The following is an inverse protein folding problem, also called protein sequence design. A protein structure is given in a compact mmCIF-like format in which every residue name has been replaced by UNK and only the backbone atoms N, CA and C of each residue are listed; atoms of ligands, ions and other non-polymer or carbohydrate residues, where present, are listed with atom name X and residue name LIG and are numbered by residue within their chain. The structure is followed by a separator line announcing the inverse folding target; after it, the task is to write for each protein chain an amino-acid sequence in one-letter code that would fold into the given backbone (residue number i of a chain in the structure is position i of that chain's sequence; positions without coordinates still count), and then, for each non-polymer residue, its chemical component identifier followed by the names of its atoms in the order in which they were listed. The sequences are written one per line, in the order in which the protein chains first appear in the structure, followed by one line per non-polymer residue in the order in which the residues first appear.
data_IF_160840293413
#
_entry.id   IF_160840293413
#
_cell.length_a   1.000
_cell.length_b   1.000
_cell.length_c   1.000
_cell.angle_alpha   90.00
_cell.angle_beta   90.00
_cell.angle_gamma   90.00
#
_symmetry.space_group_name_H-M   'P 1'
#
loop_
_entity.id
_entity.type
_entity.pdbx_description
1 polymer ?
#
# COMPACT_ATOMS: atom_id res chain seq x y z
N UNK A 1 -81.35 24.34 11.56
CA UNK A 1 -80.88 24.45 10.35
C UNK A 1 -81.18 23.41 9.82
N UNK A 2 -81.61 23.49 8.64
CA UNK A 2 -81.95 22.30 8.03
C UNK A 2 -80.56 21.63 6.94
N UNK A 3 -80.51 20.48 7.49
CA UNK A 3 -79.23 19.42 6.82
C UNK A 3 -79.27 19.74 4.93
N UNK A 4 -78.56 20.97 4.89
CA UNK A 4 -78.24 20.89 3.26
C UNK A 4 -77.73 19.66 2.36
N UNK A 5 -76.64 18.43 3.08
CA UNK A 5 -76.52 17.20 2.81
C UNK A 5 -78.09 15.98 2.35
N UNK A 6 -79.04 16.65 2.35
CA UNK A 6 -79.99 15.91 2.11
C UNK A 6 -80.58 15.87 0.41
N UNK A 7 -80.55 16.95 0.15
CA UNK A 7 -80.80 17.66 -1.68
C UNK A 7 -80.15 16.63 -2.40
N UNK A 8 -78.56 16.41 -2.29
CA UNK A 8 -77.85 15.52 -3.40
C UNK A 8 -76.96 14.53 -2.48
N UNK A 9 -77.41 13.48 -2.78
CA UNK A 9 -76.67 12.13 -2.50
C UNK A 9 -75.92 12.14 -3.55
N UNK A 10 -76.01 12.49 -4.37
CA UNK A 10 -74.59 12.30 -5.35
C UNK A 10 -73.40 12.80 -4.87
N UNK A 11 -73.60 14.07 -4.89
CA UNK A 11 -72.24 15.35 -3.93
C UNK A 11 -71.72 14.40 -2.86
N UNK A 12 -72.86 13.79 -2.04
CA UNK A 12 -72.44 13.09 -0.66
C UNK A 12 -71.50 11.95 -0.72
N UNK A 13 -71.41 11.03 -1.61
CA UNK A 13 -71.35 10.04 -2.42
C UNK A 13 -69.68 10.30 -3.14
N UNK A 14 -69.79 11.21 -3.50
CA UNK A 14 -68.16 12.02 -4.12
C UNK A 14 -67.53 12.45 -3.18
N UNK A 15 -67.98 13.36 -2.37
CA UNK A 15 -66.93 13.31 -1.20
C UNK A 15 -66.74 12.03 -0.05
N UNK A 16 -67.27 11.50 -0.06
CA UNK A 16 -67.28 9.85 1.03
C UNK A 16 -65.77 9.41 -0.22
N UNK A 17 -66.12 9.69 -1.69
CA UNK A 17 -65.01 8.47 -2.57
C UNK A 17 -63.52 9.94 -2.29
N UNK A 18 -63.95 10.94 -2.10
CA UNK A 18 -62.34 11.63 -2.35
C UNK A 18 -62.21 11.29 -0.81
N UNK A 19 -62.80 11.55 0.24
CA UNK A 19 -62.22 11.15 1.48
C UNK A 19 -61.64 9.70 1.62
N UNK A 20 -61.98 8.51 0.94
CA UNK A 20 -61.28 7.10 0.59
C UNK A 20 -60.06 7.33 -0.40
N UNK A 21 -60.15 8.21 -0.85
CA UNK A 21 -58.82 8.01 -1.92
C UNK A 21 -58.13 8.98 -0.66
N UNK A 22 -57.66 9.92 -0.31
CA UNK A 22 -56.77 10.82 0.67
C UNK A 22 -56.54 10.01 1.62
N UNK A 23 -57.34 9.50 2.18
CA UNK A 23 -56.90 7.46 3.00
C UNK A 23 -55.79 7.08 2.37
N UNK A 24 -56.18 6.24 1.21
CA UNK A 24 -55.90 5.30 0.72
C UNK A 24 -53.97 5.84 -0.09
N UNK A 25 -54.02 7.52 -0.16
CA UNK A 25 -52.92 7.94 -0.81
C UNK A 25 -51.90 8.76 0.74
N UNK A 26 -52.73 8.54 1.85
CA UNK A 26 -52.14 9.15 3.07
C UNK A 26 -51.13 7.40 3.22
N UNK A 27 -51.71 6.43 3.39
CA UNK A 27 -51.70 4.96 3.88
C UNK A 27 -50.40 4.78 3.07
N UNK A 28 -50.32 4.96 1.51
CA UNK A 28 -49.39 4.30 0.70
C UNK A 28 -47.86 5.48 1.20
N UNK A 29 -48.58 6.69 1.37
CA UNK A 29 -47.09 7.41 1.63
C UNK A 29 -46.37 7.31 3.16
N UNK A 30 -47.13 6.79 3.91
CA UNK A 30 -46.89 5.99 5.55
C UNK A 30 -46.34 4.97 5.00
N UNK A 31 -46.56 3.94 4.24
CA UNK A 31 -46.10 2.64 3.92
C UNK A 31 -44.62 2.77 2.87
N UNK A 32 -44.68 3.69 2.37
CA UNK A 32 -43.49 4.21 1.77
C UNK A 32 -42.02 4.69 2.06
N UNK A 33 -42.93 5.43 3.93
CA UNK A 33 -41.71 6.43 4.78
C UNK A 33 -41.03 5.28 5.36
N UNK A 34 -41.95 4.04 5.46
CA UNK A 34 -41.74 2.91 6.21
C UNK A 34 -40.70 1.76 5.68
N UNK A 35 -40.83 2.12 4.16
CA UNK A 35 -39.80 1.41 3.92
C UNK A 35 -38.62 2.17 3.20
N UNK A 36 -38.66 3.28 3.29
CA UNK A 36 -37.24 4.13 3.75
C UNK A 36 -36.37 3.71 4.45
N UNK A 37 -36.52 3.15 6.31
CA UNK A 37 -36.24 2.93 7.44
C UNK A 37 -35.81 1.54 6.97
N UNK A 38 -35.51 1.07 6.25
CA UNK A 38 -35.25 -0.85 6.22
C UNK A 38 -33.45 -0.25 6.46
N UNK A 39 -33.12 -0.29 7.58
CA UNK A 39 -31.93 -1.20 8.18
C UNK A 39 -30.95 -0.86 6.73
N UNK A 40 -30.40 -0.23 6.13
CA UNK A 40 -29.33 -0.67 5.22
C UNK A 40 -29.05 -2.03 6.13
N UNK A 41 -28.76 -2.76 5.37
CA UNK A 41 -28.22 -4.64 6.06
C UNK A 41 -26.51 -3.99 6.29
N UNK A 42 -26.80 -4.00 8.01
CA UNK A 42 -25.58 -3.61 8.63
C UNK A 42 -24.24 -5.20 8.11
N UNK A 43 -24.31 -4.97 6.58
CA UNK A 43 -23.22 -5.54 6.22
C UNK A 43 -22.71 -5.57 7.34
N UNK A 44 -22.48 -6.66 8.25
CA UNK A 44 -21.40 -7.11 9.17
C UNK A 44 -20.30 -7.83 7.83
N UNK A 45 -19.25 -6.74 7.18
CA UNK A 45 -18.08 -6.85 6.89
C UNK A 45 -17.91 -7.45 8.12
N UNK A 46 -17.77 -8.83 8.32
CA UNK A 46 -16.83 -9.53 9.11
C UNK A 46 -15.62 -9.50 7.73
N UNK A 47 -14.86 -8.46 8.47
CA UNK A 47 -13.36 -7.99 8.21
C UNK A 47 -13.15 -9.27 8.13
N UNK A 48 -13.33 -10.78 7.42
CA UNK A 48 -12.02 -11.86 7.80
C UNK A 48 -10.68 -10.48 7.18
N UNK A 49 -10.17 -9.92 8.25
CA UNK A 49 -8.95 -9.82 8.42
C UNK A 49 -8.17 -11.13 8.47
N UNK A 50 -8.22 -11.43 7.12
CA UNK A 50 -6.97 -12.58 7.02
C UNK A 50 -5.97 -11.82 7.56
N UNK A 51 -5.49 -12.48 8.14
CA UNK A 51 -4.16 -12.08 9.12
C UNK A 51 -3.38 -11.86 7.84
N UNK A 52 -2.94 -12.25 6.76
CA UNK A 52 -2.57 -11.32 5.54
C UNK A 52 -2.57 -9.79 5.17
N UNK A 53 -3.23 -9.60 5.74
CA UNK A 53 -3.33 -7.63 5.74
C UNK A 53 -2.66 -6.73 6.32
N UNK A 54 -2.26 -7.44 7.47
CA UNK A 54 -1.51 -7.01 8.27
C UNK A 54 -0.17 -7.12 8.42
N UNK A 55 0.48 -7.90 7.89
CA UNK A 55 1.84 -8.42 7.44
C UNK A 55 2.54 -7.45 6.84
N UNK A 56 2.84 -6.35 7.16
CA UNK A 56 4.08 -5.90 6.72
C UNK A 56 5.15 -6.66 5.47
N UNK A 57 5.75 -5.72 4.70
CA UNK A 57 6.72 -6.79 4.43
C UNK A 57 7.51 -7.49 5.49
N UNK A 58 8.08 -8.70 5.07
CA UNK A 58 8.88 -9.49 5.78
C UNK A 58 10.85 -8.80 5.67
N UNK A 59 11.41 -9.40 6.66
CA UNK A 59 12.45 -8.73 6.08
C UNK A 59 13.26 -9.39 5.30
N UNK A 60 14.28 -8.17 4.66
CA UNK A 60 14.73 -8.47 3.22
C UNK A 60 15.65 -9.94 2.91
N UNK A 61 15.40 -11.16 2.14
CA UNK A 61 16.52 -12.00 2.12
C UNK A 61 17.71 -11.97 1.17
N UNK A 62 16.93 -11.32 -0.18
CA UNK A 62 17.62 -11.97 -1.02
C UNK A 62 17.59 -10.06 -2.23
N UNK A 63 18.73 -9.85 -3.03
CA UNK A 63 18.59 -8.67 -4.18
C UNK A 63 19.02 -9.17 -5.36
N UNK A 64 17.84 -8.94 -6.22
CA UNK A 64 18.00 -9.23 -7.80
C UNK A 64 18.10 -8.12 -8.92
N UNK A 65 19.42 -7.75 -10.09
CA UNK A 65 19.20 -7.02 -10.40
C UNK A 65 19.73 -7.43 -12.01
N UNK A 66 18.32 -7.78 -12.42
CA UNK A 66 18.83 -8.86 -13.75
C UNK A 66 19.75 -8.31 -14.57
N UNK A 67 19.45 -6.82 -14.78
CA UNK A 67 20.34 -5.76 -16.11
C UNK A 67 21.76 -5.77 -16.04
N UNK A 68 22.60 -5.81 -14.70
CA UNK A 68 23.80 -6.39 -14.40
C UNK A 68 23.83 -7.51 -13.80
N UNK A 69 23.42 -8.74 -13.75
CA UNK A 69 23.25 -9.97 -13.50
C UNK A 69 23.54 -9.87 -11.80
N UNK A 70 23.27 -9.45 -10.81
CA UNK A 70 23.01 -9.44 -9.38
C UNK A 70 21.84 -10.21 -9.21
N UNK A 71 22.78 -11.14 -8.04
CA UNK A 71 21.83 -12.23 -7.02
C UNK A 71 22.86 -12.64 -5.77
N UNK A 72 22.28 -11.85 -5.50
CA UNK A 72 23.17 -12.34 -3.96
C UNK A 72 21.98 -11.95 -2.80
N UNK A 73 22.33 -13.13 -1.51
CA UNK A 73 21.88 -12.73 0.07
C UNK A 73 22.45 -11.74 0.69
N UNK A 74 21.05 -11.03 1.03
CA UNK A 74 21.08 -9.63 2.02
C UNK A 74 21.43 -10.53 3.38
N UNK A 75 22.81 -9.87 3.73
CA UNK A 75 22.98 -9.19 5.51
C UNK A 75 22.50 -8.18 6.32
N UNK A 76 22.07 -8.05 7.52
CA UNK A 76 21.02 -7.67 8.03
C UNK A 76 22.65 -6.54 9.16
N UNK A 77 22.81 -5.81 8.79
CA UNK A 77 23.98 -5.09 8.88
C UNK A 77 23.61 -3.47 10.05
N UNK A 78 24.79 -3.40 11.16
CA UNK A 78 24.42 -1.48 11.64
C UNK A 78 25.30 -0.75 11.35
N UNK A 79 25.67 -0.03 12.11
CA UNK A 79 26.63 1.04 12.45
C UNK A 79 27.90 0.36 13.03
N UNK A 80 29.26 0.85 12.61
CA UNK A 80 30.39 0.53 13.33
C UNK A 80 30.39 1.52 14.25
N UNK A 81 31.68 0.85 15.16
CA UNK A 81 32.00 2.17 16.45
C UNK A 81 32.03 3.18 16.05
N UNK A 82 32.19 3.75 15.11
CA UNK A 82 32.93 4.91 14.31
C UNK A 82 31.47 5.57 14.03
N UNK A 83 30.31 5.29 13.82
CA UNK A 83 29.10 5.52 13.53
C UNK A 83 28.99 5.39 11.47
N UNK A 84 30.11 4.31 11.18
CA UNK A 84 29.83 4.78 9.68
C UNK A 84 28.87 3.36 9.24
N UNK A 85 27.64 3.10 8.45
CA UNK A 85 26.94 1.53 7.89
C UNK A 85 28.60 0.54 7.85
N UNK A 86 28.18 -0.46 8.30
CA UNK A 86 28.80 -1.89 8.24
C UNK A 86 28.79 -2.32 6.93
N UNK A 87 29.71 -3.19 6.48
CA UNK A 87 30.33 -3.76 5.27
C UNK A 87 30.26 -5.22 5.33
N UNK A 88 29.29 -5.56 3.76
CA UNK A 88 29.31 -7.22 3.75
C UNK A 88 30.32 -7.82 3.55
N UNK A 89 30.79 -9.15 4.57
CA UNK A 89 31.94 -9.55 4.62
C UNK A 89 32.53 -10.62 4.08
N UNK A 90 31.53 -11.00 2.56
CA UNK A 90 31.86 -11.44 1.38
C UNK A 90 31.98 -10.10 0.09
N UNK A 91 32.68 -10.51 -0.87
CA UNK A 91 32.56 -9.99 -2.27
C UNK A 91 31.61 -9.67 -2.55
N UNK A 92 30.56 -10.79 -2.89
CA UNK A 92 29.15 -10.62 -3.63
C UNK A 92 28.21 -10.70 -2.09
N UNK A 93 28.40 -10.56 -1.02
CA UNK A 93 27.32 -10.09 -0.31
C UNK A 93 26.70 -8.78 -0.26
N UNK A 94 25.54 -8.44 -0.07
CA UNK A 94 24.76 -7.41 0.15
C UNK A 94 24.35 -7.11 1.44
N UNK A 95 24.39 -5.86 1.68
CA UNK A 95 23.89 -5.59 3.38
C UNK A 95 22.77 -4.40 3.20
N UNK A 96 21.78 -4.91 4.01
CA UNK A 96 21.01 -4.12 3.94
C UNK A 96 21.23 -3.09 5.61
N UNK A 97 21.29 -2.17 5.75
CA UNK A 97 21.35 -1.05 7.11
C UNK A 97 19.76 -1.30 7.91
N UNK A 98 19.93 -1.82 8.57
CA UNK A 98 18.87 -2.51 9.48
C UNK A 98 17.89 -1.39 10.46
N UNK A 99 19.12 -0.15 10.23
CA UNK A 99 18.12 0.94 11.33
C UNK A 99 17.33 2.01 10.36
N UNK A 100 17.48 1.80 9.09
CA UNK A 100 16.88 2.53 8.13
C UNK A 100 15.45 1.62 8.12
N UNK A 101 14.29 1.98 6.75
CA UNK A 101 13.43 1.66 6.54
C UNK A 101 13.74 -0.10 5.90
N UNK A 102 12.53 -0.76 6.11
CA UNK A 102 12.26 -1.57 5.31
C UNK A 102 12.47 -1.49 3.67
N UNK A 103 12.79 -2.26 3.20
CA UNK A 103 12.30 -2.12 1.72
C UNK A 103 11.10 -2.33 1.38
N UNK A 104 10.40 -1.81 0.79
CA UNK A 104 8.73 -1.72 0.50
C UNK A 104 8.16 -1.06 1.77
N UNK A 105 8.93 -0.33 2.75
CA UNK A 105 8.01 0.90 3.87
C UNK A 105 7.84 1.83 3.26
N UNK A 106 7.53 2.71 3.81
CA UNK A 106 7.35 4.41 3.94
C UNK A 106 9.40 4.68 4.79
N UNK A 107 9.30 5.42 3.85
CA UNK A 107 11.16 6.21 4.30
C UNK A 107 12.37 5.27 3.23
N UNK A 108 13.49 5.29 3.44
CA UNK A 108 14.96 5.27 3.04
C UNK A 108 15.17 3.80 3.49
N UNK A 109 15.33 3.06 2.27
CA UNK A 109 16.21 1.42 2.70
C UNK A 109 17.68 1.63 2.09
N UNK A 110 18.46 1.77 2.48
CA UNK A 110 19.78 1.56 2.37
C UNK A 110 20.29 0.31 2.47
N UNK A 111 20.63 0.14 1.30
CA UNK A 111 21.71 -1.57 1.12
C UNK A 111 22.97 -0.55 0.17
N UNK A 112 24.28 -1.67 0.90
CA UNK A 112 25.65 -1.69 0.34
C UNK A 112 26.11 -2.48 -0.19
N UNK A 113 26.57 -2.33 -0.79
CA UNK A 113 27.77 -4.31 -1.42
C UNK A 113 29.04 -3.56 -2.13
N UNK A 114 30.31 -4.48 -2.54
CA UNK A 114 31.50 -4.31 -2.45
C UNK A 114 31.38 -3.71 -4.12
N UNK A 115 32.37 -2.74 -4.22
CA UNK A 115 32.28 -2.22 -5.68
C UNK A 115 33.68 -2.30 -6.28
N UNK A 116 34.30 -2.67 -7.42
CA UNK A 116 36.09 -3.00 -7.66
C UNK A 116 36.29 -4.33 -7.52
N UNK A 117 37.58 -4.72 -7.71
CA UNK A 117 37.95 -5.98 -7.49
C UNK A 117 38.50 -6.35 -6.05
N UNK A 118 37.40 -7.21 -5.75
CA UNK A 118 38.15 -8.00 -4.25
C UNK A 118 39.36 -8.50 -3.92
N UNK A 119 39.59 -8.56 -2.62
CA UNK A 119 40.85 -9.68 -2.50
C UNK A 119 41.17 -10.59 -3.47
N UNK A 120 42.08 -11.09 -4.18
CA UNK A 120 42.66 -12.08 -4.88
C UNK A 120 41.76 -12.14 -6.47
N UNK A 121 41.81 -11.12 -6.87
CA UNK A 121 40.58 -10.81 -8.22
C UNK A 121 39.63 -10.99 -8.16
N UNK A 122 38.90 -11.47 -7.65
CA UNK A 122 37.33 -11.51 -7.04
C UNK A 122 36.62 -10.75 -7.77
N UNK A 123 35.43 -11.02 -8.72
CA UNK A 123 34.86 -9.63 -8.93
C UNK A 123 33.61 -9.24 -7.99
N UNK A 124 33.13 -8.05 -7.47
CA UNK A 124 32.32 -7.84 -6.33
C UNK A 124 30.71 -7.50 -7.29
N UNK A 125 29.90 -7.80 -6.19
CA UNK A 125 28.72 -7.69 -6.48
C UNK A 125 27.76 -6.40 -7.11
N UNK A 126 28.37 -5.58 -6.75
CA UNK A 126 28.54 -4.15 -7.49
C UNK A 126 29.23 -3.53 -8.56
N UNK A 127 30.33 -4.56 -9.68
CA UNK A 127 31.16 -4.35 -10.76
C UNK A 127 30.51 -3.04 -12.01
N UNK A 128 29.13 -3.79 -11.98
CA UNK A 128 28.67 -3.76 -13.22
C UNK A 128 27.82 -2.68 -12.37
N UNK A 129 27.39 -1.61 -11.37
CA UNK A 129 26.18 -0.82 -11.01
C UNK A 129 26.37 0.52 -11.92
N UNK A 130 27.60 0.99 -12.99
CA UNK A 130 27.57 1.98 -13.38
C UNK A 130 27.09 1.68 -14.90
N UNK A 131 26.56 -0.30 -15.64
CA UNK A 131 26.31 -0.18 -16.59
C UNK A 131 24.32 -0.10 -16.24
N UNK A 132 23.77 0.37 -15.04
CA UNK A 132 21.96 0.45 -14.84
C UNK A 132 21.68 1.60 -15.56
N UNK A 133 20.77 1.52 -15.94
CA UNK A 133 19.83 2.72 -16.25
C UNK A 133 19.07 2.96 -15.97
N UNK A 134 18.22 4.50 -16.08
CA UNK A 134 16.89 5.02 -15.66
C UNK A 134 16.23 3.92 -15.69
N UNK A 135 15.10 3.19 -15.19
CA UNK A 135 14.02 2.32 -15.64
C UNK A 135 14.28 1.12 -15.56
N UNK A 136 15.43 0.50 -15.41
CA UNK A 136 15.88 -1.08 -14.89
C UNK A 136 15.08 -1.30 -13.84
N UNK A 137 14.52 -2.88 -13.26
CA UNK A 137 14.08 -3.05 -12.44
C UNK A 137 14.93 -3.61 -11.63
N UNK A 138 15.15 -3.57 -9.91
CA UNK A 138 15.42 -4.54 -9.47
C UNK A 138 14.89 -5.37 -8.18
N UNK A 139 14.75 -6.31 -8.23
CA UNK A 139 13.85 -6.66 -6.87
C UNK A 139 14.67 -7.05 -5.83
N UNK A 140 13.52 -7.05 -4.52
CA UNK A 140 13.99 -7.46 -3.11
C UNK A 140 13.00 -8.70 -3.06
N UNK A 141 13.57 -10.03 -2.91
CA UNK A 141 12.89 -11.12 -1.86
C UNK A 141 12.97 -11.42 -0.41
N UNK A 142 11.60 -11.27 0.06
CA UNK A 142 11.37 -11.07 1.38
C UNK A 142 11.81 -12.39 1.77
N UNK A 143 11.68 -12.79 3.61
CA UNK A 143 12.14 -14.09 4.29
C UNK A 143 10.58 -14.91 3.94
N UNK A 144 9.63 -14.32 3.59
CA UNK A 144 8.30 -15.14 2.76
C UNK A 144 8.41 -15.29 1.53
N UNK A 145 9.14 -15.00 0.51
CA UNK A 145 9.40 -15.53 -0.29
C UNK A 145 8.19 -14.34 -1.37
N UNK A 146 7.26 -13.13 -0.98
CA UNK A 146 7.38 -11.95 -1.24
C UNK A 146 8.07 -11.06 -1.96
N UNK A 147 7.89 -10.85 -3.45
CA UNK A 147 9.31 -9.99 -4.16
C UNK A 147 8.18 -8.43 -4.45
N UNK A 148 9.34 -7.37 -3.97
CA UNK A 148 9.43 -5.98 -4.12
C UNK A 148 9.94 -5.51 -5.16
N UNK A 149 9.18 -4.78 -5.89
CA UNK A 149 9.85 -4.26 -7.07
C UNK A 149 10.14 -2.87 -7.09
N UNK A 150 11.25 -2.77 -7.30
CA UNK A 150 11.90 -1.04 -7.13
C UNK A 150 12.28 -0.44 -8.71
N UNK A 151 11.98 0.29 -9.25
CA UNK A 151 12.81 1.26 -10.40
C UNK A 151 13.85 2.12 -10.66
N UNK A 152 14.60 1.95 -11.13
CA UNK A 152 16.47 2.47 -11.02
C UNK A 152 15.70 4.42 -11.33
N UNK A 153 15.76 4.87 -10.63
CA UNK A 153 15.14 6.62 -10.71
C UNK A 153 16.59 7.32 -11.50
N UNK A 154 17.50 7.14 -10.27
CA UNK A 154 18.87 8.04 -10.68
C UNK A 154 19.97 6.92 -10.32
N UNK A 155 20.85 7.75 -10.61
CA UNK A 155 22.15 7.23 -10.89
C UNK A 155 23.24 8.39 -10.39
N UNK A 156 23.81 8.22 -9.19
CA UNK A 156 24.64 9.00 -9.04
C UNK A 156 26.40 8.42 -8.81
N UNK A 157 27.15 9.03 -9.09
CA UNK A 157 28.54 9.07 -8.68
C UNK A 157 29.20 10.16 -7.64
N UNK A 158 29.44 9.58 -6.34
CA UNK A 158 29.95 10.82 -5.00
C UNK A 158 31.46 10.23 -4.68
N UNK A 159 32.29 11.08 -4.58
CA UNK A 159 33.22 11.27 -3.37
C UNK A 159 33.36 10.60 -2.38
N UNK A 160 34.02 9.93 -2.09
CA UNK A 160 34.45 9.03 -0.72
C UNK A 160 34.03 10.19 0.58
N UNK A 161 34.33 11.55 0.84
CA UNK A 161 34.13 12.48 1.31
C UNK A 161 32.83 13.45 1.58
N UNK A 162 31.80 12.87 -0.10
CA UNK A 162 30.87 13.76 -0.14
C UNK A 162 29.77 13.52 0.92
N UNK A 163 28.76 15.20 1.22
CA UNK A 163 27.55 14.69 2.10
C UNK A 163 26.78 13.90 1.58
N UNK A 164 26.55 12.96 2.04
CA UNK A 164 25.28 11.93 1.58
C UNK A 164 23.75 12.26 2.74
N UNK A 165 24.05 13.00 3.46
CA UNK A 165 22.48 13.20 4.11
C UNK A 165 21.49 12.91 3.46
N UNK A 166 21.71 13.79 2.45
CA UNK A 166 20.05 13.82 1.54
C UNK A 166 20.06 12.38 0.86
N UNK A 167 20.79 11.57 0.82
CA UNK A 167 20.61 10.60 0.12
C UNK A 167 19.92 9.30 1.62
N UNK A 168 20.22 9.30 2.88
CA UNK A 168 20.16 8.86 3.62
C UNK A 168 18.77 9.20 4.17
N UNK A 169 18.33 10.39 4.21
CA UNK A 169 17.32 11.04 5.20
C UNK A 169 16.13 11.63 3.90
N UNK A 170 16.29 11.87 3.04
CA UNK A 170 15.21 11.60 1.77
C UNK A 170 13.93 11.56 1.93
N UNK A 171 13.26 12.22 2.11
CA UNK A 171 11.75 11.86 2.72
C UNK A 171 10.92 11.38 1.49
#
# INVERSE_FOLDING_TARGET
MKNIFSKFPFLSIIFVLVLVLDLVLLFYMAVSLLEQKKPIPFIENKIILSSEESMGVGLPSRLKIPSINVDASIEFLGTTPDGLMDSPKTSQGVAWWKIGARPGNIGTAVMSGHYGTWKNGETSVFDNLDKLKQGDKLFIEDERGTLITFVVRDIGNYEADADTQDIFFSN
#
